data_IF_089270778209
#
_entry.id   IF_089270778209
#
_cell.length_a   1.000
_cell.length_b   1.000
_cell.length_c   1.000
_cell.angle_alpha   90.00
_cell.angle_beta   90.00
_cell.angle_gamma   90.00
#
_symmetry.space_group_name_H-M   'P 1'
#
loop_
_entity.id
_entity.type
_entity.pdbx_description
1 polymer ?
#
# COMPACT_ATOMS: atom_id res chain seq x y z
N UNK A 1 -13.61 3.82 23.43
CA UNK A 1 -12.69 4.81 22.57
C UNK A 1 -12.20 4.19 21.01
N UNK A 2 -12.88 5.40 20.18
CA UNK A 2 -13.31 5.59 18.81
C UNK A 2 -12.02 5.32 18.42
N UNK A 3 -11.56 4.13 17.86
CA UNK A 3 -10.35 3.87 16.76
C UNK A 3 -10.81 4.63 16.05
N UNK A 4 -9.52 5.95 16.00
CA UNK A 4 -9.34 7.08 14.93
C UNK A 4 -8.63 6.41 13.63
N UNK A 5 -8.92 6.17 13.16
CA UNK A 5 -8.67 5.54 11.90
C UNK A 5 -8.14 6.67 10.39
N UNK A 6 -6.69 6.85 10.48
CA UNK A 6 -5.78 7.52 10.06
C UNK A 6 -6.61 7.57 8.39
N UNK A 7 -6.85 8.84 7.84
CA UNK A 7 -7.04 8.58 6.49
C UNK A 7 -5.65 8.02 5.64
N UNK A 8 -5.53 7.57 4.48
CA UNK A 8 -4.87 7.15 3.72
C UNK A 8 -3.87 8.22 3.04
N UNK A 9 -3.87 9.68 3.17
CA UNK A 9 -2.89 10.59 2.48
C UNK A 9 -2.34 11.02 3.80
N UNK A 10 -3.15 10.84 5.27
CA UNK A 10 -2.31 11.02 6.51
C UNK A 10 -1.34 10.12 6.79
N UNK A 11 -1.40 8.41 6.36
CA UNK A 11 -0.59 7.60 6.37
C UNK A 11 0.93 7.47 5.48
N UNK A 12 0.47 8.25 3.95
CA UNK A 12 1.46 8.50 3.24
C UNK A 12 2.11 9.33 3.68
N UNK A 13 1.38 10.72 4.28
CA UNK A 13 2.44 11.58 4.63
C UNK A 13 3.20 11.32 5.74
N UNK A 14 2.80 11.00 6.71
CA UNK A 14 4.08 10.52 7.77
C UNK A 14 4.86 9.28 7.68
N UNK A 15 4.67 8.00 6.68
CA UNK A 15 5.53 7.39 6.50
C UNK A 15 6.71 8.57 5.33
N UNK A 16 5.76 9.09 4.24
CA UNK A 16 6.82 10.12 4.04
C UNK A 16 8.12 11.29 5.01
N UNK A 17 7.66 11.30 5.94
CA UNK A 17 7.46 11.65 7.31
C UNK A 17 9.16 10.76 7.90
N UNK A 18 8.87 9.20 7.76
CA UNK A 18 9.64 8.75 8.24
C UNK A 18 8.57 7.61 9.39
N UNK A 19 7.66 7.64 9.15
CA UNK A 19 6.98 6.82 10.18
C UNK A 19 6.39 5.86 9.26
N UNK A 20 7.66 4.28 9.59
CA UNK A 20 7.54 3.42 8.97
C UNK A 20 6.60 2.47 9.26
N UNK A 21 5.46 2.53 10.55
CA UNK A 21 4.61 2.16 11.13
C UNK A 21 3.68 3.01 10.53
N UNK A 22 3.14 3.66 10.00
CA UNK A 22 2.23 4.42 8.62
C UNK A 22 2.01 3.66 7.69
N UNK A 23 3.10 3.06 7.31
CA UNK A 23 3.22 2.06 5.71
C UNK A 23 2.53 0.97 5.97
N UNK A 24 3.30 0.26 6.84
CA UNK A 24 2.57 -0.91 8.00
C UNK A 24 1.11 -0.99 7.85
N UNK A 25 0.68 0.25 8.09
CA UNK A 25 -0.82 0.83 8.22
C UNK A 25 -1.68 0.36 7.04
N UNK A 26 -0.91 1.40 6.14
CA UNK A 26 -1.00 0.99 4.16
C UNK A 26 -1.78 -0.24 3.34
N UNK A 27 -0.24 -0.80 4.00
CA UNK A 27 -0.51 -2.31 3.46
C UNK A 27 -1.36 -2.94 4.24
N UNK A 28 -1.87 -3.30 5.07
CA UNK A 28 -2.27 -4.09 5.86
C UNK A 28 -4.03 -3.71 5.54
N UNK A 29 -4.53 -2.46 5.30
CA UNK A 29 -5.67 -2.23 5.25
C UNK A 29 -5.66 -2.05 3.74
N UNK A 30 -4.75 -2.29 2.72
CA UNK A 30 -4.67 -2.89 1.18
C UNK A 30 -5.11 -4.22 0.58
N UNK A 31 -4.09 -4.93 1.30
CA UNK A 31 -3.46 -6.26 0.71
C UNK A 31 -4.43 -7.10 -0.01
N UNK A 32 -5.78 -7.14 1.54
CA UNK A 32 -7.01 -8.31 0.43
C UNK A 32 -7.31 -8.14 -0.37
N UNK A 33 -7.76 -6.79 -0.77
CA UNK A 33 -7.79 -6.06 -1.67
C UNK A 33 -7.67 -6.20 -3.16
N UNK A 34 -6.09 -5.66 -2.97
CA UNK A 34 -5.67 -5.70 -3.64
C UNK A 34 -4.95 -7.91 -4.75
N UNK A 35 -4.63 -8.23 -3.38
CA UNK A 35 -4.76 -9.39 -3.41
C UNK A 35 -5.70 -10.55 -4.45
N UNK A 36 -6.92 -10.00 -3.95
CA UNK A 36 -8.12 -10.25 -4.40
C UNK A 36 -8.36 -10.07 -6.32
N UNK A 37 -7.92 -8.59 -6.11
CA UNK A 37 -7.87 -7.79 -7.55
C UNK A 37 -6.97 -8.37 -8.70
N UNK A 38 -5.76 -8.94 -8.09
CA UNK A 38 -4.68 -9.52 -8.85
C UNK A 38 -5.27 -11.23 -9.08
N UNK A 39 -5.60 -11.81 -8.29
CA UNK A 39 -6.07 -13.03 -8.21
C UNK A 39 -7.27 -13.08 -9.84
N UNK A 40 -8.67 -12.29 -9.60
CA UNK A 40 -9.34 -12.16 -10.03
C UNK A 40 -8.60 -11.84 -11.64
N UNK A 41 -7.75 -11.76 -11.95
CA UNK A 41 -7.17 -11.59 -13.47
C UNK A 41 -6.11 -13.04 -14.11
N UNK A 42 -5.55 -13.30 -12.89
CA UNK A 42 -4.40 -14.33 -12.98
C UNK A 42 -4.73 -15.58 -12.83
N UNK A 43 -6.11 -15.46 -11.50
CA UNK A 43 -6.30 -17.55 -11.39
C UNK A 43 -5.42 -18.23 -11.13
N UNK A 44 -4.49 -17.08 -10.82
CA UNK A 44 -3.52 -18.82 -10.57
C UNK A 44 -2.34 -18.13 -9.14
N UNK A 45 -2.66 -18.52 -8.05
CA UNK A 45 -2.14 -18.45 -6.68
C UNK A 45 -0.44 -18.13 -6.72
N UNK A 46 0.40 -18.92 -7.36
CA UNK A 46 1.97 -18.77 -7.07
C UNK A 46 2.09 -17.46 -7.92
N UNK A 47 1.17 -17.17 -9.29
CA UNK A 47 1.80 -15.81 -10.41
C UNK A 47 1.20 -14.33 -9.42
N UNK A 48 -0.14 -14.63 -8.50
CA UNK A 48 -0.75 -13.82 -7.90
C UNK A 48 0.27 -13.36 -6.99
N UNK A 49 1.00 -13.95 -6.01
CA UNK A 49 1.75 -13.39 -4.70
C UNK A 49 2.91 -13.01 -5.49
N UNK A 50 3.80 -13.61 -6.15
CA UNK A 50 4.77 -13.05 -7.17
C UNK A 50 4.04 -11.49 -7.58
N UNK A 51 3.42 -11.55 -8.38
CA UNK A 51 2.46 -9.57 -8.32
C UNK A 51 2.31 -9.17 -7.54
N UNK A 52 2.08 -9.58 -6.64
CA UNK A 52 1.53 -8.73 -5.46
C UNK A 52 2.74 -8.38 -4.50
N UNK A 53 3.84 -9.10 -4.33
CA UNK A 53 4.87 -8.88 -3.66
C UNK A 53 5.96 -7.80 -4.49
N UNK A 54 5.53 -7.66 -5.99
CA UNK A 54 6.29 -7.13 -6.63
C UNK A 54 5.73 -5.77 -6.67
N UNK A 55 4.27 -5.89 -6.74
CA UNK A 55 3.57 -4.52 -6.37
C UNK A 55 3.61 -3.90 -5.41
N UNK A 56 4.13 -4.52 -4.15
CA UNK A 56 3.81 -3.90 -2.85
C UNK A 56 5.73 -3.29 -2.81
N UNK A 57 6.77 -3.59 -3.13
CA UNK A 57 7.90 -2.99 -3.41
C UNK A 57 7.88 -2.02 -4.22
N UNK A 58 7.38 -2.19 -5.54
CA UNK A 58 7.14 -0.79 -5.92
C UNK A 58 6.55 0.60 -4.85
N UNK A 59 5.57 0.20 -4.55
CA UNK A 59 5.02 1.20 -3.52
C UNK A 59 5.84 1.80 -2.42
N UNK A 60 6.49 0.83 -2.06
CA UNK A 60 7.52 0.94 -0.88
C UNK A 60 8.68 1.91 -1.05
N UNK A 61 9.23 1.80 -2.72
CA UNK A 61 10.29 2.49 -3.54
C UNK A 61 9.43 4.22 -3.48
N UNK A 62 8.45 3.73 -4.12
CA UNK A 62 8.04 4.98 -5.32
C UNK A 62 7.53 6.07 -3.83
N UNK A 63 7.40 5.63 -2.76
CA UNK A 63 7.37 6.59 -1.61
C UNK A 63 7.98 7.05 -0.90
N UNK A 64 8.90 5.98 -1.04
CA UNK A 64 10.61 6.39 0.01
C UNK A 64 11.08 7.15 -1.18
N UNK A 65 11.17 7.03 -2.02
CA UNK A 65 12.03 8.29 -2.91
C UNK A 65 11.64 9.83 -3.05
N UNK A 66 10.32 10.06 -2.30
CA UNK A 66 9.95 11.26 -2.44
C UNK A 66 9.42 12.09 -3.64
N UNK A 67 9.54 11.20 -4.60
CA UNK A 67 8.49 11.46 -6.48
C UNK A 67 7.30 11.30 -6.07
N UNK A 68 6.49 11.19 -4.90
CA UNK A 68 5.05 10.49 -4.98
C UNK A 68 4.55 12.22 -4.69
N UNK A 69 3.60 12.61 -5.76
CA UNK A 69 3.45 13.71 -5.99
C UNK A 69 1.75 13.29 -5.76
N UNK A 70 1.22 13.78 -4.08
CA UNK A 70 -0.14 13.45 -3.32
C UNK A 70 -0.88 14.14 -4.65
N UNK A 71 -1.46 13.87 -5.83
CA UNK A 71 -2.47 14.40 -6.01
C UNK A 71 -4.06 13.94 -6.07
N UNK A 72 -4.06 13.68 -4.93
CA UNK A 72 -5.01 13.05 -4.42
C UNK A 72 -5.87 11.69 -4.36
N UNK A 73 -4.52 10.85 -5.12
CA UNK A 73 -5.31 9.51 -5.56
C UNK A 73 -5.03 8.19 -5.03
N UNK A 74 -4.97 8.74 -3.39
CA UNK A 74 -5.11 7.64 -2.53
C UNK A 74 -6.40 7.83 -1.66
#
# INVERSE_FOLDING_TARGET
MANVVLPDAVLVKNYVGGDEIALATLIERHQSKIYGFIYSKVMDRDVTEDIFQDTFIKVIKTLKTKNYNEEGKF
#
